data_IF_789668325141
#
_entry.id   IF_789668325141
#
_cell.length_a   1.000
_cell.length_b   1.000
_cell.length_c   1.000
_cell.angle_alpha   90.00
_cell.angle_beta   90.00
_cell.angle_gamma   90.00
#
_symmetry.space_group_name_H-M   'P 1'
#
loop_
_entity.id
_entity.type
_entity.pdbx_description
1 polymer ?
#
# COMPACT_ATOMS: atom_id res chain seq x y z
N UNK A 1 75.33 6.55 -24.83
CA UNK A 1 74.81 5.58 -23.84
C UNK A 1 73.59 7.09 -23.40
N UNK A 2 72.64 6.37 -23.58
CA UNK A 2 71.35 7.60 -23.21
C UNK A 2 70.20 6.73 -22.58
N UNK A 3 70.06 7.10 -21.17
CA UNK A 3 69.15 6.54 -20.74
C UNK A 3 67.77 7.57 -20.80
N UNK A 4 66.15 6.59 -20.98
CA UNK A 4 65.15 7.21 -20.57
C UNK A 4 64.25 7.39 -19.77
N UNK A 5 64.25 8.87 -18.85
CA UNK A 5 63.18 9.32 -18.12
C UNK A 5 61.73 8.69 -18.36
N UNK A 6 61.48 8.23 -17.18
CA UNK A 6 59.94 7.78 -17.13
C UNK A 6 59.22 8.46 -16.68
N UNK A 7 58.05 9.26 -16.85
CA UNK A 7 57.87 10.25 -16.19
C UNK A 7 56.60 9.58 -15.67
N UNK A 8 56.73 8.97 -14.20
CA UNK A 8 55.46 8.58 -13.65
C UNK A 8 53.77 9.54 -13.44
N UNK A 9 53.01 9.60 -14.45
CA UNK A 9 51.89 10.39 -14.08
C UNK A 9 51.04 9.48 -12.96
N UNK A 10 50.89 10.25 -12.29
CA UNK A 10 49.46 9.77 -10.55
C UNK A 10 48.73 10.40 -11.13
N UNK A 11 47.80 9.81 -11.55
CA UNK A 11 46.29 10.17 -11.60
C UNK A 11 45.71 9.89 -10.34
N UNK A 12 45.61 11.27 -9.74
CA UNK A 12 44.47 11.12 -8.69
C UNK A 12 42.85 11.58 -8.92
N UNK A 13 42.58 9.87 -8.71
CA UNK A 13 41.02 9.86 -8.83
C UNK A 13 40.15 10.38 -7.43
N UNK A 14 40.03 11.14 -7.52
CA UNK A 14 38.58 12.23 -6.46
C UNK A 14 38.22 11.33 -6.18
N UNK A 15 38.31 10.30 -5.29
CA UNK A 15 36.76 10.23 -4.53
C UNK A 15 35.67 11.24 -4.51
N UNK A 16 34.91 11.40 -5.14
CA UNK A 16 33.52 12.26 -5.45
C UNK A 16 32.56 11.29 -4.30
N UNK A 17 32.45 11.46 -3.27
CA UNK A 17 31.29 11.07 -2.15
C UNK A 17 30.27 11.09 -2.56
N UNK A 18 29.15 10.58 -3.44
CA UNK A 18 28.07 10.59 -3.45
C UNK A 18 27.32 11.90 -2.35
N UNK A 19 26.98 13.12 -2.77
CA UNK A 19 26.71 14.01 -1.69
C UNK A 19 24.82 13.42 -1.87
N UNK A 20 25.11 13.03 -0.72
CA UNK A 20 23.64 12.48 0.30
C UNK A 20 22.59 13.30 -0.19
N UNK A 21 21.53 13.54 -0.91
CA UNK A 21 20.57 14.35 -1.25
C UNK A 21 19.55 14.32 -0.15
N UNK A 22 19.55 15.44 0.74
CA UNK A 22 18.68 15.19 1.48
C UNK A 22 16.72 15.17 0.93
N UNK A 23 16.34 14.12 1.29
CA UNK A 23 15.19 13.99 0.96
C UNK A 23 13.88 14.58 1.63
N UNK A 24 13.54 15.73 1.26
CA UNK A 24 12.30 17.10 1.93
C UNK A 24 10.95 16.20 1.50
N UNK A 25 10.06 15.70 2.69
CA UNK A 25 8.88 15.43 1.71
C UNK A 25 7.70 16.04 2.72
N UNK A 26 6.34 16.51 1.59
CA UNK A 26 5.98 17.28 2.24
C UNK A 26 4.62 16.23 2.09
N UNK A 27 3.46 16.39 2.96
CA UNK A 27 2.21 15.34 2.40
C UNK A 27 2.18 14.86 0.98
N UNK A 28 1.86 16.30 0.61
CA UNK A 28 1.48 15.99 -1.14
C UNK A 28 2.60 15.39 -1.94
N UNK A 29 3.72 15.41 -1.70
CA UNK A 29 5.26 14.18 -2.40
C UNK A 29 4.75 13.09 -1.76
N UNK A 30 4.66 12.82 -0.42
CA UNK A 30 4.54 11.71 0.26
C UNK A 30 2.90 11.04 -0.52
N UNK A 31 1.80 11.69 -0.35
CA UNK A 31 0.79 11.22 -1.37
C UNK A 31 0.98 10.88 -2.98
N UNK A 32 1.74 11.71 -3.63
CA UNK A 32 2.08 11.57 -5.16
C UNK A 32 3.30 10.11 -5.10
N UNK A 33 3.93 9.87 -4.27
CA UNK A 33 4.82 8.64 -4.69
C UNK A 33 4.31 7.48 -3.85
N UNK A 34 3.31 7.83 -2.94
CA UNK A 34 2.85 6.63 -2.67
C UNK A 34 1.65 6.44 -3.58
N UNK A 35 1.52 6.87 -4.38
CA UNK A 35 0.28 6.52 -5.25
C UNK A 35 0.73 6.26 -7.18
N UNK A 36 2.55 6.12 -6.88
CA UNK A 36 2.99 5.86 -7.89
C UNK A 36 4.10 4.40 -7.83
N UNK A 37 4.62 4.35 -6.82
CA UNK A 37 5.61 3.84 -6.37
C UNK A 37 5.80 2.52 -4.71
N UNK A 38 4.69 3.07 -4.30
CA UNK A 38 4.66 1.97 -3.31
C UNK A 38 4.88 0.48 -3.70
N UNK A 39 5.29 -0.07 -2.79
CA UNK A 39 5.33 -1.21 -3.01
C UNK A 39 4.49 -2.53 -3.13
N UNK A 40 2.78 -2.06 -2.81
CA UNK A 40 1.68 -2.53 -3.16
C UNK A 40 1.27 -2.23 -4.51
N UNK A 41 1.45 -1.05 -4.86
CA UNK A 41 1.07 -0.51 -6.16
C UNK A 41 1.85 -1.50 -6.95
N UNK A 42 3.53 -1.73 -7.22
CA UNK A 42 3.71 -2.36 -7.70
C UNK A 42 3.82 -3.80 -8.20
N UNK A 43 3.78 -4.22 -6.46
CA UNK A 43 2.71 -5.89 -6.85
C UNK A 43 1.86 -6.12 -7.28
N UNK A 44 0.67 -4.92 -7.40
CA UNK A 44 -0.67 -5.10 -7.94
C UNK A 44 -0.39 -4.95 -9.59
N UNK A 45 0.45 -4.06 -10.04
CA UNK A 45 0.68 -4.19 -11.19
C UNK A 45 1.01 -5.23 -12.28
N UNK A 46 1.73 -5.71 -11.14
CA UNK A 46 2.47 -7.23 -11.64
C UNK A 46 1.59 -8.33 -11.89
N UNK A 47 0.67 -8.23 -11.35
CA UNK A 47 -0.73 -9.22 -11.18
C UNK A 47 -1.28 -8.69 -12.45
N UNK A 48 -1.42 -7.42 -13.06
CA UNK A 48 -2.16 -7.18 -14.41
C UNK A 48 -1.25 -7.77 -15.09
N UNK A 49 -0.02 -7.68 -15.33
CA UNK A 49 0.93 -8.10 -16.36
C UNK A 49 0.57 -9.75 -16.52
N UNK A 50 0.37 -10.17 -15.20
CA UNK A 50 0.41 -12.15 -15.49
C UNK A 50 -1.28 -12.03 -15.93
N UNK A 51 -1.84 -11.33 -15.29
CA UNK A 51 -3.56 -11.54 -16.26
C UNK A 51 -3.59 -11.13 -17.90
N UNK A 52 -2.82 -10.32 -18.34
CA UNK A 52 -2.49 -10.16 -20.20
C UNK A 52 -1.94 -11.05 -20.11
N UNK A 53 -0.95 -12.29 -19.47
CA UNK A 53 -0.45 -12.91 -20.36
C UNK A 53 -1.62 -14.43 -20.19
N UNK A 54 -2.50 -14.63 -19.65
CA UNK A 54 -3.59 -15.07 -19.95
C UNK A 54 -4.68 -14.66 -21.41
N UNK A 55 -4.64 -13.50 -21.44
CA UNK A 55 -4.77 -13.03 -22.63
C UNK A 55 -4.55 -13.28 -23.35
N UNK A 56 -3.35 -13.44 -23.70
CA UNK A 56 -2.32 -14.30 -24.74
C UNK A 56 -2.85 -15.40 -24.99
N UNK A 57 -2.79 -15.94 -24.23
CA UNK A 57 -3.16 -17.70 -23.96
C UNK A 57 -4.61 -17.69 -24.58
N UNK A 58 -6.08 -17.08 -24.12
CA UNK A 58 -7.08 -17.12 -24.54
C UNK A 58 -6.95 -16.97 -25.82
N UNK A 59 -6.13 -15.91 -26.51
CA UNK A 59 -6.24 -15.29 -28.24
C UNK A 59 -5.51 -16.30 -28.89
N UNK A 60 -5.36 -17.39 -28.49
CA UNK A 60 -4.59 -18.55 -29.43
C UNK A 60 -5.65 -19.02 -30.66
N UNK A 61 -5.48 -19.20 -31.54
CA UNK A 61 -6.23 -19.42 -32.67
C UNK A 61 -7.12 -21.06 -32.43
N UNK A 62 -6.35 -22.05 -32.39
CA UNK A 62 -6.60 -23.45 -31.91
C UNK A 62 -5.95 -23.61 -31.13
N UNK A 63 -7.16 -24.30 -30.17
CA UNK A 63 -6.88 -24.36 -28.54
C UNK A 63 -6.00 -26.00 -28.52
N UNK A 64 -6.46 -26.86 -29.38
CA UNK A 64 -5.89 -27.55 -29.53
C UNK A 64 -5.05 -27.78 -30.32
N UNK A 65 -3.27 -28.72 -30.09
CA UNK A 65 -2.64 -28.48 -31.28
C UNK A 65 -2.62 -29.64 -32.30
N UNK A 66 -2.41 -30.16 -33.53
CA UNK A 66 -2.80 -31.15 -34.13
C UNK A 66 -2.12 -32.10 -33.63
N UNK A 67 -3.08 -33.35 -33.58
CA UNK A 67 -2.89 -34.69 -33.41
C UNK A 67 -1.79 -35.37 -34.38
N UNK A 68 -0.68 -36.14 -33.99
CA UNK A 68 -0.35 -36.67 -35.15
C UNK A 68 -0.49 -38.45 -34.54
N UNK A 69 -1.08 -39.55 -35.02
CA UNK A 69 -0.94 -40.71 -34.74
C UNK A 69 -1.18 -41.49 -35.23
N UNK A 70 0.15 -42.88 -34.90
CA UNK A 70 0.27 -43.61 -35.80
C UNK A 70 0.18 -44.81 -35.30
N UNK A 71 -0.23 -46.07 -36.28
CA UNK A 71 -0.36 -47.24 -36.16
C UNK A 71 0.62 -48.37 -36.78
N UNK A 72 0.87 -49.24 -36.12
CA UNK A 72 1.78 -50.33 -36.78
C UNK A 72 1.46 -51.60 -36.07
N UNK A 73 0.99 -52.63 -36.89
CA UNK A 73 0.48 -53.88 -36.66
C UNK A 73 0.17 -55.18 -37.58
N UNK A 74 0.52 -56.13 -37.29
CA UNK A 74 0.53 -57.04 -38.20
C UNK A 74 -0.74 -57.54 -37.97
N UNK A 75 -1.72 -57.46 -39.36
CA UNK A 75 -3.47 -57.74 -39.68
C UNK A 75 -3.02 -59.44 -39.97
N UNK A 76 -4.12 -59.75 -39.52
CA UNK A 76 -4.45 -61.47 -39.82
C UNK A 76 -5.47 -61.73 -40.47
N UNK A 77 -5.73 -62.03 -41.85
CA UNK A 77 -6.68 -62.36 -42.06
C UNK A 77 -6.61 -63.37 -43.70
N UNK A 78 -7.29 -64.22 -44.06
CA UNK A 78 -7.42 -65.09 -45.07
C UNK A 78 -6.24 -66.23 -45.18
N UNK A 79 -5.47 -66.66 -44.19
CA UNK A 79 -4.54 -67.28 -43.89
C UNK A 79 -3.26 -66.63 -43.55
N UNK A 80 -3.01 -65.62 -43.89
CA UNK A 80 -1.69 -64.59 -44.14
C UNK A 80 -1.47 -63.41 -42.74
N UNK A 81 -0.64 -63.23 -42.64
CA UNK A 81 -0.23 -62.02 -41.68
C UNK A 81 0.44 -61.03 -42.58
N UNK A 82 -0.21 -59.62 -42.79
CA UNK A 82 0.63 -58.61 -43.28
C UNK A 82 0.94 -57.54 -42.14
N UNK A 83 1.88 -56.38 -42.97
CA UNK A 83 1.68 -55.29 -42.05
C UNK A 83 0.70 -54.47 -42.18
N UNK A 84 0.38 -53.21 -41.58
CA UNK A 84 -0.41 -52.62 -41.40
C UNK A 84 0.11 -51.66 -41.26
N UNK A 85 0.49 -50.33 -41.60
CA UNK A 85 0.95 -48.69 -41.33
C UNK A 85 -1.00 -47.56 -41.75
N UNK A 86 -1.00 -47.24 -40.48
CA UNK A 86 -1.82 -46.13 -40.35
C UNK A 86 -0.94 -44.97 -39.56
N UNK A 87 -1.39 -43.78 -40.42
CA UNK A 87 -0.96 -42.50 -40.12
C UNK A 87 -2.46 -41.57 -39.96
N UNK A 88 -2.52 -40.59 -39.35
CA UNK A 88 -3.62 -39.79 -38.81
C UNK A 88 -3.19 -38.51 -38.87
N UNK A 89 -3.79 -37.64 -38.94
CA UNK A 89 -3.47 -35.91 -38.17
C UNK A 89 -4.99 -35.13 -38.21
N UNK A 90 -4.91 -34.83 -36.95
CA UNK A 90 -6.38 -34.41 -36.82
C UNK A 90 -5.88 -32.82 -35.97
N UNK A 91 -7.11 -32.09 -36.86
CA UNK A 91 -7.58 -30.75 -35.85
C UNK A 91 -8.40 -30.76 -35.69
N UNK A 92 -8.45 -29.43 -34.32
CA UNK A 92 -9.81 -29.12 -33.79
C UNK A 92 -9.98 -27.86 -33.88
N UNK A 93 -11.29 -27.77 -34.13
CA UNK A 93 -11.74 -26.00 -34.61
C UNK A 93 -12.87 -25.66 -33.57
N UNK A 94 -12.68 -24.86 -32.71
CA UNK A 94 -14.36 -23.81 -31.63
C UNK A 94 -14.62 -23.39 -32.89
N UNK A 95 -16.06 -23.53 -32.93
CA UNK A 95 -16.81 -23.16 -34.22
C UNK A 95 -17.97 -22.44 -33.24
N UNK A 96 -18.25 -22.66 -32.36
CA UNK A 96 -19.81 -22.28 -31.22
C UNK A 96 -19.10 -20.65 -30.45
N UNK A 97 -18.12 -19.95 -30.91
CA UNK A 97 -17.57 -18.99 -30.19
C UNK A 97 -16.93 -18.91 -29.34
N UNK A 98 -16.26 -19.84 -28.71
CA UNK A 98 -15.74 -20.07 -27.12
C UNK A 98 -14.60 -19.01 -27.51
N UNK A 99 -13.82 -19.20 -28.38
CA UNK A 99 -12.66 -18.54 -28.40
C UNK A 99 -13.29 -16.76 -27.87
N UNK A 100 -14.32 -16.51 -28.45
CA UNK A 100 -14.45 -15.37 -27.95
C UNK A 100 -14.68 -14.90 -26.78
N UNK A 101 -15.50 -15.90 -26.37
CA UNK A 101 -15.98 -16.06 -24.98
C UNK A 101 -15.01 -16.13 -23.97
N UNK A 102 -13.60 -17.30 -24.40
CA UNK A 102 -12.67 -17.52 -23.75
C UNK A 102 -11.88 -15.69 -23.42
N UNK A 103 -11.52 -14.75 -24.79
CA UNK A 103 -10.63 -13.74 -24.45
C UNK A 103 -11.39 -12.96 -23.83
N UNK A 104 -12.95 -13.08 -23.81
CA UNK A 104 -13.60 -12.05 -22.71
C UNK A 104 -13.55 -12.03 -21.82
N UNK A 105 -13.52 -13.48 -20.93
CA UNK A 105 -13.39 -13.66 -19.65
C UNK A 105 -12.13 -13.18 -19.26
N UNK A 106 -10.75 -13.72 -20.27
CA UNK A 106 -9.66 -12.98 -19.49
C UNK A 106 -9.76 -11.82 -19.71
N UNK A 107 -9.97 -10.71 -20.70
CA UNK A 107 -9.97 -9.54 -20.44
C UNK A 107 -11.07 -8.80 -19.18
N UNK A 108 -11.87 -9.21 -18.98
CA UNK A 108 -12.43 -8.92 -17.38
C UNK A 108 -11.91 -9.45 -16.48
N UNK A 109 -10.95 -10.39 -16.51
CA UNK A 109 -10.01 -10.22 -15.39
C UNK A 109 -8.57 -8.93 -15.16
N UNK A 110 -8.39 -9.19 -16.37
CA UNK A 110 -7.78 -8.31 -16.73
C UNK A 110 -7.92 -6.73 -16.11
N UNK A 111 -9.39 -6.37 -16.19
CA UNK A 111 -10.06 -5.13 -15.75
C UNK A 111 -10.46 -5.23 -14.30
N UNK A 112 -10.51 -6.75 -13.53
CA UNK A 112 -10.15 -6.60 -12.34
C UNK A 112 -9.32 -6.06 -11.72
N UNK A 113 -7.97 -6.84 -12.16
CA UNK A 113 -6.67 -6.69 -11.56
C UNK A 113 -6.45 -4.89 -12.02
N UNK A 114 -7.07 -4.27 -13.19
CA UNK A 114 -6.86 -3.09 -12.74
C UNK A 114 -7.75 -2.40 -12.16
N UNK A 115 -8.71 -2.65 -11.40
CA UNK A 115 -9.56 -2.04 -10.72
C UNK A 115 -8.88 -2.17 -9.11
N UNK A 116 -8.58 -3.49 -8.85
CA UNK A 116 -7.54 -3.73 -8.22
C UNK A 116 -6.12 -2.70 -7.77
N UNK A 117 -5.19 -2.77 -8.58
CA UNK A 117 -4.10 -1.79 -8.76
C UNK A 117 -5.03 -0.11 -7.70
N UNK A 118 -5.72 0.46 -8.41
CA UNK A 118 -6.64 1.77 -7.87
C UNK A 118 -6.82 1.52 -6.43
N UNK A 119 -7.64 0.32 -5.96
CA UNK A 119 -7.64 -0.12 -4.64
C UNK A 119 -6.52 -0.04 -3.59
N UNK A 120 -5.42 -1.19 -4.22
CA UNK A 120 -3.71 -0.06 -3.82
C UNK A 120 -3.36 0.20 -3.71
N UNK A 121 -3.31 1.43 -4.89
CA UNK A 121 -2.79 2.83 -4.73
C UNK A 121 -3.64 3.86 -3.19
N UNK A 122 -5.20 3.74 -3.33
CA UNK A 122 -5.86 4.38 -2.17
C UNK A 122 -4.79 3.87 -0.96
N UNK A 123 -4.37 2.45 -0.47
CA UNK A 123 -4.47 1.62 0.87
C UNK A 123 -2.91 2.13 0.88
N UNK A 124 -2.12 2.58 -0.16
CA UNK A 124 -0.77 2.60 -0.23
C UNK A 124 -0.64 4.43 0.39
N UNK A 125 -1.42 5.41 -0.36
CA UNK A 125 -1.66 6.42 0.38
C UNK A 125 -2.08 6.99 1.53
N UNK A 126 -2.62 6.22 1.95
CA UNK A 126 -3.74 6.64 3.32
C UNK A 126 -2.61 5.80 4.27
N UNK A 127 -1.99 4.55 4.00
CA UNK A 127 -0.60 4.16 4.96
C UNK A 127 0.70 5.35 5.13
N UNK A 128 0.69 6.03 3.78
CA UNK A 128 2.11 6.82 3.67
C UNK A 128 1.30 7.78 4.64
N UNK A 129 0.42 8.47 4.13
CA UNK A 129 -0.18 9.42 5.07
C UNK A 129 -0.02 10.06 6.44
N UNK A 130 -0.71 8.67 7.11
CA UNK A 130 -0.85 8.26 8.19
C UNK A 130 0.62 8.07 9.27
N UNK A 131 1.42 7.50 8.14
CA UNK A 131 3.05 7.75 8.42
C UNK A 131 3.81 8.79 8.70
N UNK A 132 3.78 9.94 7.36
CA UNK A 132 3.54 11.02 7.11
C UNK A 132 3.21 11.94 8.45
N UNK A 133 1.99 11.72 8.67
CA UNK A 133 1.39 12.66 9.95
C UNK A 133 2.40 12.04 11.20
N UNK A 134 2.46 11.10 11.38
CA UNK A 134 2.68 10.22 12.50
C UNK A 134 4.47 11.08 12.53
N UNK A 135 5.24 10.99 11.36
CA UNK A 135 6.35 11.24 11.75
C UNK A 135 6.18 13.09 11.92
N UNK A 136 5.49 13.76 11.43
CA UNK A 136 5.63 15.27 11.98
C UNK A 136 4.81 15.94 13.25
N UNK A 137 4.33 14.66 13.85
CA UNK A 137 4.10 14.58 15.28
C UNK A 137 5.54 14.05 16.11
N UNK A 138 6.59 12.98 15.48
CA UNK A 138 7.28 12.66 16.00
C UNK A 138 8.44 13.90 16.42
N UNK A 139 8.53 14.55 15.06
CA UNK A 139 9.73 15.84 14.94
C UNK A 139 9.09 16.65 15.41
N UNK A 140 7.94 17.08 16.40
CA UNK A 140 7.44 18.15 16.54
C UNK A 140 7.91 17.64 18.99
N UNK A 141 7.48 16.55 18.05
CA UNK A 141 7.81 15.96 20.13
C UNK A 141 9.49 15.69 20.76
N UNK A 142 10.20 15.51 19.17
CA UNK A 142 11.69 15.58 19.35
C UNK A 142 12.03 17.21 19.52
N UNK A 143 11.44 17.79 18.73
CA UNK A 143 11.85 19.71 19.36
C UNK A 143 11.28 19.98 20.55
N UNK A 144 9.94 19.56 21.27
CA UNK A 144 9.98 20.09 22.32
C UNK A 144 10.49 19.33 23.53
N UNK A 145 11.34 17.96 23.08
CA UNK A 145 12.19 17.24 24.23
C UNK A 145 13.40 18.27 24.19
N UNK A 146 14.13 18.53 22.91
CA UNK A 146 14.95 19.24 22.83
C UNK A 146 14.71 20.76 23.98
N UNK A 147 13.79 21.37 23.93
CA UNK A 147 13.69 22.83 24.41
C UNK A 147 13.57 22.57 25.81
N UNK A 148 13.07 21.34 26.48
CA UNK A 148 12.89 20.96 27.89
C UNK A 148 14.52 20.72 28.34
N UNK A 149 14.89 20.01 27.63
CA UNK A 149 16.28 19.48 27.96
C UNK A 149 17.63 20.98 27.58
N UNK A 150 17.04 21.68 27.08
CA UNK A 150 17.67 23.44 27.07
C UNK A 150 17.46 23.45 28.43
N UNK A 151 16.26 23.73 28.86
CA UNK A 151 16.01 24.53 30.28
C UNK A 151 16.82 23.91 31.25
N UNK A 152 16.77 22.53 31.38
CA UNK A 152 16.96 21.26 32.33
C UNK A 152 18.44 22.05 32.52
N UNK A 153 19.41 21.82 31.38
CA UNK A 153 20.73 22.01 31.68
C UNK A 153 21.15 23.25 31.90
N UNK A 154 20.57 24.30 31.53
CA UNK A 154 20.84 25.62 32.21
C UNK A 154 20.20 25.72 33.74
N UNK A 155 19.65 25.34 34.04
CA UNK A 155 18.41 25.31 35.60
C UNK A 155 19.85 24.32 36.45
N UNK A 156 20.37 23.10 35.69
CA UNK A 156 21.42 22.54 36.32
C UNK A 156 22.44 23.51 36.49
N UNK A 157 23.13 23.68 35.41
CA UNK A 157 24.62 25.05 35.79
C UNK A 157 24.14 25.66 36.82
N UNK A 158 23.07 26.61 36.64
CA UNK A 158 23.08 27.41 37.84
C UNK A 158 22.84 26.87 39.18
N UNK A 159 21.75 25.62 39.19
CA UNK A 159 22.35 25.22 40.63
C UNK A 159 23.65 24.78 40.97
N UNK A 160 24.31 24.45 40.18
CA UNK A 160 25.37 23.71 40.79
C UNK A 160 26.60 24.93 40.78
N UNK A 161 26.47 26.35 40.09
CA UNK A 161 26.87 27.72 40.62
C UNK A 161 26.73 28.16 41.87
N UNK A 162 25.78 27.90 42.28
CA UNK A 162 24.26 28.65 43.82
C UNK A 162 25.03 27.25 44.50
N UNK A 163 25.35 26.38 44.62
CA UNK A 163 26.03 25.03 45.10
C UNK A 163 27.07 25.26 45.58
N UNK A 164 27.79 25.58 44.85
CA UNK A 164 29.19 25.80 44.99
C UNK A 164 29.88 27.44 45.66
N UNK A 165 28.64 28.18 46.00
CA UNK A 165 28.95 29.09 46.59
C UNK A 165 28.23 29.00 48.00
N UNK A 166 27.48 27.68 48.19
CA UNK A 166 26.44 27.60 49.72
C UNK A 166 25.35 27.84 49.53
N UNK A 167 24.75 28.28 48.94
CA UNK A 167 23.54 29.22 48.69
C UNK A 167 22.31 28.20 48.46
N UNK A 168 22.27 27.31 48.20
CA UNK A 168 21.32 25.81 47.85
C UNK A 168 22.08 24.30 48.47
N UNK A 169 20.71 23.97 48.77
CA UNK A 169 21.42 22.44 49.48
C UNK A 169 21.83 21.28 48.65
N UNK A 170 22.09 20.51 48.68
CA UNK A 170 22.76 19.30 48.21
C UNK A 170 21.62 18.42 47.44
N UNK A 171 20.21 18.25 48.31
CA UNK A 171 19.23 17.87 47.82
C UNK A 171 18.89 18.62 46.34
N UNK A 172 18.97 19.73 46.08
CA UNK A 172 18.47 20.92 44.75
C UNK A 172 19.43 20.49 43.59
N UNK A 173 20.50 20.61 43.99
CA UNK A 173 21.38 20.04 42.73
C UNK A 173 21.46 18.48 42.71
N UNK A 174 20.83 17.82 43.37
CA UNK A 174 20.80 16.20 42.96
C UNK A 174 19.15 16.31 42.07
N UNK A 175 18.62 17.17 42.82
CA UNK A 175 16.94 17.34 41.97
C UNK A 175 16.95 17.61 40.54
N UNK A 176 18.19 18.71 40.49
CA UNK A 176 18.57 19.45 38.89
C UNK A 176 19.28 18.45 37.92
N UNK A 177 19.83 17.30 38.79
CA UNK A 177 20.62 16.68 37.86
C UNK A 177 19.89 15.17 37.46
N UNK A 178 18.76 14.91 38.47
CA UNK A 178 17.27 14.09 37.92
C UNK A 178 17.23 14.79 36.91
N UNK A 179 16.90 15.82 36.78
CA UNK A 179 15.68 16.09 35.75
C UNK A 179 16.31 16.72 34.51
N UNK A 180 18.09 16.76 34.73
CA UNK A 180 18.47 17.20 33.42
C UNK A 180 19.02 15.92 32.61
N UNK A 181 18.87 14.68 33.73
CA UNK A 181 19.12 13.32 32.73
C UNK A 181 18.02 12.75 32.33
N UNK A 182 17.05 12.73 32.67
CA UNK A 182 15.33 12.85 32.36
C UNK A 182 15.35 13.15 30.72
N UNK A 183 15.41 14.85 30.95
CA UNK A 183 14.87 15.71 29.87
C UNK A 183 15.93 14.78 28.75
N UNK A 184 17.30 14.88 28.92
CA UNK A 184 18.12 14.31 27.56
C UNK A 184 17.75 12.54 27.38
N UNK A 185 16.95 11.60 28.33
CA UNK A 185 16.72 10.67 28.18
C UNK A 185 15.41 10.51 27.32
N UNK A 186 14.86 11.69 27.33
CA UNK A 186 13.31 12.02 26.39
C UNK A 186 14.05 12.60 25.19
N UNK A 187 15.05 13.51 24.36
CA UNK A 187 15.41 13.74 23.86
C UNK A 187 16.05 12.51 22.60
N UNK A 188 16.40 11.54 23.32
CA UNK A 188 17.29 9.79 22.81
C UNK A 188 16.02 9.37 22.28
N UNK A 189 14.80 9.24 23.34
CA UNK A 189 13.48 8.79 23.01
C UNK A 189 13.03 8.85 21.34
N UNK A 190 12.34 10.26 21.77
CA UNK A 190 12.05 10.78 20.67
C UNK A 190 13.00 10.82 19.03
N UNK A 191 14.36 11.04 19.13
CA UNK A 191 15.47 10.50 18.46
C UNK A 191 14.74 9.16 17.61
N UNK A 192 14.56 8.14 18.55
CA UNK A 192 14.30 6.96 17.89
C UNK A 192 13.02 6.53 17.37
N UNK A 193 11.95 7.10 17.98
CA UNK A 193 10.88 7.38 16.94
C UNK A 193 10.71 8.09 16.01
N UNK A 194 10.87 9.29 15.77
CA UNK A 194 11.22 9.85 14.71
C UNK A 194 12.11 8.85 13.88
N UNK A 195 13.55 8.25 13.92
CA UNK A 195 14.36 6.84 13.10
C UNK A 195 13.00 6.13 12.72
N UNK A 196 12.60 5.68 13.55
CA UNK A 196 11.52 4.48 13.30
C UNK A 196 10.71 5.11 12.59
N UNK A 197 9.72 5.77 12.54
CA UNK A 197 9.03 6.83 11.59
C UNK A 197 9.37 7.06 10.06
N UNK A 198 10.80 7.33 10.24
CA UNK A 198 11.16 7.83 8.86
C UNK A 198 11.60 6.40 8.13
N UNK A 199 11.74 5.33 8.53
CA UNK A 199 12.41 3.70 8.11
C UNK A 199 10.83 3.33 7.71
N UNK A 200 10.02 3.55 8.71
CA UNK A 200 8.27 2.89 7.59
C UNK A 200 7.96 4.04 6.69
N UNK A 201 8.44 5.20 6.67
CA UNK A 201 8.11 5.86 5.10
C UNK A 201 9.15 5.59 4.07
N UNK A 202 10.28 5.42 4.39
CA UNK A 202 11.61 4.25 3.48
C UNK A 202 10.51 3.25 2.79
N UNK A 203 10.22 2.51 3.78
CA UNK A 203 9.74 0.93 2.84
C UNK A 203 8.59 1.53 1.92
N UNK A 204 7.53 2.12 2.76
CA UNK A 204 6.32 2.37 2.09
C UNK A 204 6.70 3.25 0.60
N UNK A 205 7.20 4.30 0.88
CA UNK A 205 7.81 4.84 -0.23
C UNK A 205 8.88 4.16 -1.28
N UNK A 206 9.65 3.14 -0.81
CA UNK A 206 10.47 2.55 -2.00
C UNK A 206 11.89 3.40 -1.71
N UNK A 207 11.97 4.17 -1.05
CA UNK A 207 12.82 5.26 -1.08
C UNK A 207 14.26 4.68 -0.19
N UNK A 208 15.51 5.65 -0.97
CA UNK A 208 16.98 5.04 -0.94
C UNK A 208 17.02 4.73 1.06
N UNK A 209 17.61 3.55 1.46
CA UNK A 209 18.31 3.70 2.68
C UNK A 209 19.12 4.96 3.00
N UNK A 210 19.75 5.22 2.62
CA UNK A 210 20.98 6.04 2.91
C UNK A 210 20.61 7.77 3.21
N UNK A 211 19.98 7.94 2.25
CA UNK A 211 19.38 9.62 2.51
C UNK A 211 18.21 10.00 3.93
N UNK A 212 18.93 11.03 4.25
CA UNK A 212 18.01 12.06 5.47
C UNK A 212 16.88 12.04 4.76
N UNK A 213 15.80 11.81 5.63
CA UNK A 213 14.16 12.47 5.07
C UNK A 213 13.91 13.41 6.42
N UNK A 214 13.64 14.49 6.11
CA UNK A 214 13.30 15.95 6.46
C UNK A 214 11.80 15.93 6.30
N UNK A 215 11.22 16.14 7.44
CA UNK A 215 9.12 16.12 7.37
C UNK A 215 8.68 17.59 7.33
N UNK A 216 8.56 17.92 6.32
CA UNK A 216 7.51 19.76 6.92
C UNK A 216 6.18 19.50 6.22
N UNK A 217 5.59 19.33 7.40
CA UNK A 217 4.31 19.49 7.26
C UNK A 217 3.39 20.30 8.85
N UNK A 218 2.61 20.26 9.21
CA UNK A 218 1.50 20.66 9.93
C UNK A 218 0.50 19.95 10.80
N UNK A 219 0.59 19.39 11.75
CA UNK A 219 -0.90 18.77 12.12
C UNK A 219 -1.97 19.43 12.48
N UNK A 220 -2.21 21.15 12.28
CA UNK A 220 -3.13 21.51 12.38
C UNK A 220 -4.87 21.18 11.52
N UNK A 221 -5.53 21.69 12.52
CA UNK A 221 -6.84 21.06 12.23
C UNK A 221 -7.59 22.10 10.71
N UNK A 222 -7.72 21.34 10.08
CA UNK A 222 -8.42 21.71 8.51
C UNK A 222 -9.78 21.33 8.45
N UNK A 223 -10.69 21.89 7.41
CA UNK A 223 -12.07 22.12 7.73
C UNK A 223 -12.62 21.08 6.51
N UNK A 224 -13.19 20.31 6.95
CA UNK A 224 -13.94 18.82 5.94
C UNK A 224 -15.08 19.70 5.28
N UNK A 225 -15.27 19.40 4.20
CA UNK A 225 -17.00 19.69 3.79
C UNK A 225 -18.27 18.70 4.30
N UNK A 226 -19.02 19.35 4.06
CA UNK A 226 -20.02 18.89 4.57
C UNK A 226 -20.78 17.38 4.53
N UNK A 227 -20.92 16.26 5.38
CA UNK A 227 -21.17 15.28 5.21
C UNK A 227 -22.07 15.18 4.25
N UNK A 228 -23.17 15.50 3.67
CA UNK A 228 -23.92 15.01 2.90
C UNK A 228 -23.11 15.31 1.46
N UNK A 229 -22.40 16.16 1.14
CA UNK A 229 -21.08 16.15 -0.10
C UNK A 229 -20.43 14.89 0.21
N UNK A 230 -19.69 14.88 1.14
CA UNK A 230 -19.06 13.14 1.08
C UNK A 230 -19.73 11.73 0.95
N UNK A 231 -20.95 11.65 1.06
CA UNK A 231 -21.85 10.68 1.52
C UNK A 231 -22.09 10.30 -0.02
N UNK A 232 -22.00 11.94 -0.84
CA UNK A 232 -22.35 11.23 -2.50
C UNK A 232 -21.42 11.09 -3.38
N UNK A 233 -19.83 11.34 -2.79
CA UNK A 233 -18.54 10.80 -3.41
C UNK A 233 -18.54 9.15 -2.79
N UNK A 234 -19.06 8.49 -1.52
CA UNK A 234 -19.17 7.18 -1.51
C UNK A 234 -19.00 6.10 -2.58
N UNK A 235 -19.90 6.52 -3.49
CA UNK A 235 -19.96 5.11 -4.96
C UNK A 235 -18.62 5.42 -5.49
N UNK A 236 -18.37 6.01 -5.59
CA UNK A 236 -16.94 6.72 -6.48
C UNK A 236 -15.79 5.54 -5.98
N UNK A 237 -15.71 5.11 -4.36
CA UNK A 237 -14.65 4.49 -3.84
C UNK A 237 -13.98 2.86 -4.71
N UNK A 238 -12.79 2.81 -4.87
CA UNK A 238 -12.05 1.81 -5.50
C UNK A 238 -13.13 0.21 -5.00
N UNK A 239 -12.65 -0.13 -4.00
CA UNK A 239 -13.64 -1.22 -3.63
C UNK A 239 -15.04 -1.77 -4.09
N UNK A 240 -15.84 -0.81 -4.48
CA UNK A 240 -16.81 -0.55 -4.99
C UNK A 240 -16.52 -0.91 -6.67
N UNK A 241 -15.82 -0.48 -6.75
CA UNK A 241 -15.64 -0.67 -8.83
C UNK A 241 -14.27 -1.72 -9.20
N UNK A 242 -14.13 -2.24 -7.56
CA UNK A 242 -13.26 -3.70 -7.70
C UNK A 242 -14.80 -4.91 -7.93
N UNK A 243 -15.27 -4.90 -6.78
CA UNK A 243 -16.69 -5.21 -7.03
C UNK A 243 -17.52 -5.18 -8.31
N UNK A 244 -17.99 -4.13 -8.87
CA UNK A 244 -18.61 -3.93 -10.19
C UNK A 244 -17.44 -5.01 -11.42
N UNK A 245 -16.56 -4.57 -11.18
CA UNK A 245 -15.47 -5.03 -11.90
C UNK A 245 -15.43 -7.39 -12.23
N UNK A 246 -15.29 -7.38 -10.70
CA UNK A 246 -15.67 -9.06 -10.27
C UNK A 246 -16.86 -9.17 -10.78
N UNK A 247 -17.54 -8.87 -10.82
CA UNK A 247 -19.30 -9.20 -11.66
C UNK A 247 -19.25 -9.08 -12.76
N UNK A 248 -18.27 -8.31 -13.14
CA UNK A 248 -18.19 -8.19 -14.95
C UNK A 248 -17.64 -9.33 -15.18
N UNK A 249 -16.40 -9.70 -14.85
CA UNK A 249 -15.92 -10.64 -15.01
C UNK A 249 -16.01 -12.40 -14.14
N UNK A 250 -17.49 -12.28 -13.51
CA UNK A 250 -18.22 -13.84 -13.28
C UNK A 250 -19.58 -14.03 -14.34
N UNK A 251 -20.17 -12.62 -15.03
CA UNK A 251 -20.67 -12.47 -16.54
C UNK A 251 -19.96 -12.93 -17.43
N UNK A 252 -18.34 -12.94 -17.56
CA UNK A 252 -18.36 -13.50 -18.25
C UNK A 252 -17.75 -14.74 -18.93
N UNK A 253 -17.13 -15.26 -17.29
CA UNK A 253 -17.50 -16.50 -17.11
C UNK A 253 -18.72 -17.32 -17.61
N UNK A 254 -19.79 -16.90 -17.45
CA UNK A 254 -21.28 -17.57 -17.21
C UNK A 254 -20.88 -17.65 -18.95
N UNK A 255 -20.78 -16.58 -19.60
CA UNK A 255 -20.92 -17.05 -20.87
C UNK A 255 -20.02 -17.57 -21.55
N UNK A 256 -18.93 -17.78 -20.98
CA UNK A 256 -17.65 -18.96 -21.50
C UNK A 256 -18.27 -20.47 -20.77
N UNK A 257 -19.15 -20.46 -20.07
CA UNK A 257 -19.71 -21.67 -19.57
C UNK A 257 -21.02 -22.20 -21.03
N UNK A 258 -21.33 -21.24 -21.27
CA UNK A 258 -22.71 -21.48 -22.06
C UNK A 258 -22.01 -21.62 -24.04
N UNK A 259 -20.87 -20.71 -24.11
CA UNK A 259 -20.04 -21.23 -25.31
C UNK A 259 -19.66 -22.49 -24.93
N UNK A 260 -19.51 -23.43 -24.23
CA UNK A 260 -19.06 -24.82 -24.11
C UNK A 260 -19.95 -25.60 -24.25
N UNK A 261 -21.07 -25.40 -24.34
CA UNK A 261 -22.37 -25.64 -24.68
C UNK A 261 -22.47 -26.64 -26.95
N UNK A 262 -21.92 -25.61 -26.68
CA UNK A 262 -21.71 -25.62 -28.46
C UNK A 262 -20.94 -26.92 -29.21
N UNK A 263 -21.10 -26.96 -30.41
CA UNK A 263 -19.76 -28.54 -30.71
C UNK A 263 -18.96 -28.03 -31.46
N UNK A 264 -18.16 -28.58 -30.80
CA UNK A 264 -16.54 -28.19 -32.10
C UNK A 264 -16.65 -29.32 -33.15
N UNK A 265 -16.14 -28.93 -34.24
CA UNK A 265 -15.40 -29.73 -35.80
C UNK A 265 -14.18 -30.04 -35.55
N UNK A 266 -13.82 -31.53 -35.90
CA UNK A 266 -12.79 -31.64 -35.85
C UNK A 266 -12.73 -31.97 -37.66
N UNK A 267 -11.21 -32.25 -38.03
CA UNK A 267 -10.81 -32.56 -39.53
C UNK A 267 -9.86 -33.28 -39.37
N UNK A 268 -9.55 -34.19 -39.91
CA UNK A 268 -9.00 -35.76 -40.08
C UNK A 268 -8.37 -35.75 -41.51
N UNK A 269 -7.31 -36.71 -41.67
CA UNK A 269 -6.61 -36.95 -42.61
C UNK A 269 -6.12 -38.34 -42.14
N UNK A 270 -6.50 -39.12 -42.46
CA UNK A 270 -5.91 -40.94 -42.49
C UNK A 270 -4.77 -41.42 -43.72
N UNK A 271 -3.45 -42.06 -43.57
CA UNK A 271 -3.09 -42.75 -44.73
C UNK A 271 -2.80 -44.16 -43.75
N UNK A 272 -3.78 -45.07 -44.66
CA UNK A 272 -3.75 -46.06 -44.67
C UNK A 272 -2.72 -47.35 -45.25
N UNK A 273 -2.01 -48.05 -45.52
CA UNK A 273 -0.83 -48.78 -46.15
C UNK A 273 -1.06 -50.17 -45.61
N UNK A 274 -1.81 -51.34 -46.68
CA UNK A 274 -2.31 -52.70 -46.45
C UNK A 274 -1.36 -53.04 -47.56
N UNK A 275 -0.60 -53.75 -47.41
CA UNK A 275 0.49 -54.21 -48.30
C UNK A 275 1.09 -53.24 -49.69
N UNK A 276 -0.14 -53.64 -50.67
CA UNK A 276 -0.13 -53.00 -51.86
C UNK A 276 -0.62 -51.88 -52.23
N UNK A 277 -1.98 -51.92 -51.24
CA UNK A 277 -3.34 -51.26 -51.66
C UNK A 277 -2.80 -49.92 -50.54
N UNK A 278 -3.60 -48.97 -50.78
CA UNK A 278 -2.84 -47.29 -50.52
C UNK A 278 -4.45 -46.45 -50.10
N UNK A 279 -4.66 -46.13 -48.98
CA UNK A 279 -6.07 -45.68 -48.92
C UNK A 279 -5.97 -44.25 -48.07
N UNK A 280 -6.27 -43.49 -48.67
CA UNK A 280 -6.04 -42.14 -48.14
C UNK A 280 -7.67 -41.78 -48.01
N UNK A 281 -8.19 -41.42 -46.53
CA UNK A 281 -9.12 -41.12 -45.82
C UNK A 281 -9.45 -39.26 -45.50
N UNK A 282 -10.47 -38.73 -45.81
CA UNK A 282 -10.66 -37.21 -45.11
C UNK A 282 -11.66 -37.58 -44.45
N UNK A 283 -11.43 -37.04 -43.21
CA UNK A 283 -13.11 -37.36 -42.19
C UNK A 283 -13.20 -36.15 -41.41
N UNK A 284 -14.72 -35.99 -41.07
CA UNK A 284 -15.03 -35.05 -40.27
C UNK A 284 -15.56 -35.37 -39.19
N UNK A 285 -15.18 -34.69 -37.50
CA UNK A 285 -15.47 -35.08 -36.63
C UNK A 285 -16.36 -33.78 -35.67
N UNK A 286 -17.52 -34.21 -35.62
CA UNK A 286 -18.34 -33.35 -34.95
C UNK A 286 -18.70 -33.71 -33.04
N UNK A 287 -17.68 -33.04 -32.38
CA UNK A 287 -18.10 -33.13 -30.64
C UNK A 287 -18.89 -32.36 -30.09
N UNK A 288 -19.87 -33.61 -29.92
CA UNK A 288 -21.51 -32.92 -29.33
C UNK A 288 -21.35 -32.69 -27.48
N UNK A 289 -21.65 -31.91 -26.91
CA UNK A 289 -21.61 -31.87 -25.58
C UNK A 289 -23.11 -32.54 -24.97
N UNK A 290 -22.84 -33.25 -24.81
CA UNK A 290 -24.21 -34.46 -24.41
C UNK A 290 -24.11 -34.43 -23.32
N UNK A 291 -23.34 -34.84 -22.24
CA UNK A 291 -23.10 -34.44 -20.84
C UNK A 291 -22.54 -33.37 -20.07
N UNK A 292 -21.65 -32.88 -20.67
CA UNK A 292 -20.77 -31.68 -20.13
C UNK A 292 -20.70 -30.30 -21.44
N UNK A 293 -22.18 -29.64 -20.58
CA UNK A 293 -22.51 -28.37 -21.49
C UNK A 293 -22.35 -27.54 -20.73
N UNK A 294 -20.96 -27.39 -19.88
CA UNK A 294 -20.71 -26.08 -18.99
C UNK A 294 -21.52 -25.56 -17.79
N UNK A 295 -22.35 -26.54 -17.58
CA UNK A 295 -24.13 -26.60 -16.77
C UNK A 295 -22.66 -25.99 -15.35
N UNK A 296 -22.05 -26.41 -15.00
CA UNK A 296 -21.06 -26.37 -14.18
C UNK A 296 -20.67 -24.84 -13.86
N UNK A 297 -19.91 -24.56 -14.75
CA UNK A 297 -19.10 -23.07 -14.78
C UNK A 297 -20.53 -21.95 -14.78
N UNK A 298 -21.56 -22.30 -15.53
CA UNK A 298 -22.86 -21.20 -15.51
C UNK A 298 -22.93 -21.24 -14.02
N UNK A 299 -23.66 -22.55 -13.75
CA UNK A 299 -24.05 -22.28 -12.04
C UNK A 299 -23.06 -21.96 -11.30
N UNK A 300 -22.03 -21.80 -11.25
CA UNK A 300 -20.96 -21.28 -10.45
C UNK A 300 -20.94 -20.04 -10.98
N UNK A 301 -20.71 -19.37 -12.02
CA UNK A 301 -20.75 -18.05 -12.07
C UNK A 301 -22.12 -17.51 -11.54
N UNK A 302 -23.48 -17.82 -12.13
CA UNK A 302 -24.35 -17.34 -11.37
C UNK A 302 -24.39 -17.09 -9.47
N UNK A 303 -23.98 -18.07 -8.85
CA UNK A 303 -23.74 -18.57 -7.83
C UNK A 303 -22.87 -16.92 -7.00
N UNK A 304 -21.64 -16.86 -7.88
CA UNK A 304 -20.80 -15.40 -7.74
C UNK A 304 -21.37 -14.52 -8.02
N UNK A 305 -21.71 -13.96 -9.21
CA UNK A 305 -22.41 -12.88 -9.25
C UNK A 305 -23.69 -12.46 -8.16
N UNK A 306 -24.16 -13.67 -7.81
CA UNK A 306 -25.22 -13.48 -6.90
C UNK A 306 -24.70 -12.83 -5.32
N UNK A 307 -23.53 -13.99 -4.92
CA UNK A 307 -22.53 -13.45 -4.06
C UNK A 307 -22.07 -12.09 -4.25
N UNK A 308 -21.71 -11.64 -4.99
CA UNK A 308 -20.99 -10.64 -5.64
C UNK A 308 -21.57 -9.17 -5.16
N UNK A 309 -23.05 -9.41 -5.94
CA UNK A 309 -24.58 -8.05 -5.88
C UNK A 309 -24.37 -7.97 -4.18
N UNK A 310 -24.30 -9.43 -3.16
CA UNK A 310 -24.80 -8.76 -1.93
C UNK A 310 -23.67 -8.48 -1.11
N UNK A 311 -22.58 -8.74 -1.38
CA UNK A 311 -20.78 -7.85 -1.08
C UNK A 311 -21.22 -6.55 -1.46
N UNK A 312 -21.59 -6.27 -2.95
CA UNK A 312 -21.69 -4.87 -3.31
C UNK A 312 -22.47 -4.09 -2.30
N UNK A 313 -23.83 -4.28 -2.03
CA UNK A 313 -24.63 -3.90 -1.16
C UNK A 313 -24.04 -3.64 -0.02
N UNK A 314 -23.45 -4.97 0.74
CA UNK A 314 -22.94 -4.49 2.63
C UNK A 314 -21.60 -3.79 2.48
N UNK A 315 -20.94 -3.78 1.34
CA UNK A 315 -20.04 -2.77 1.12
C UNK A 315 -20.23 -1.39 0.98
N UNK A 316 -21.30 -1.04 0.37
CA UNK A 316 -21.46 0.30 0.35
C UNK A 316 -22.37 0.88 1.90
N UNK A 317 -22.86 -0.47 2.28
CA UNK A 317 -23.96 0.28 3.43
C UNK A 317 -22.75 0.73 4.67
N UNK A 318 -21.71 -0.15 4.69
CA UNK A 318 -20.43 0.07 5.64
C UNK A 318 -19.77 1.50 4.93
N UNK A 319 -19.35 1.29 3.87
CA UNK A 319 -18.27 2.77 3.43
C UNK A 319 -19.65 4.03 3.98
N UNK A 320 -20.79 3.46 4.08
CA UNK A 320 -21.58 4.72 4.64
C UNK A 320 -21.58 4.97 5.95
N UNK A 321 -21.68 3.88 6.58
CA UNK A 321 -21.29 3.86 8.03
C UNK A 321 -19.73 4.79 8.72
N UNK A 322 -18.95 3.83 7.71
CA UNK A 322 -17.65 4.23 8.44
C UNK A 322 -17.32 6.07 7.98
N UNK A 323 -17.89 6.47 7.09
CA UNK A 323 -17.81 7.66 6.81
C UNK A 323 -18.60 8.92 7.88
N UNK A 324 -19.52 8.46 7.98
CA UNK A 324 -20.01 8.68 9.23
C UNK A 324 -20.10 8.85 10.52
N UNK A 325 -19.05 7.71 10.94
CA UNK A 325 -18.56 7.55 12.16
C UNK A 325 -17.08 8.42 12.15
N UNK A 326 -16.37 8.40 10.97
CA UNK A 326 -15.05 8.62 10.77
C UNK A 326 -14.99 10.29 11.03
N UNK A 327 -16.29 11.50 10.21
CA UNK A 327 -16.76 12.24 10.54
C UNK A 327 -17.07 12.72 11.77
N UNK A 328 -17.46 12.10 12.44
CA UNK A 328 -18.37 12.52 13.80
C UNK A 328 -16.85 12.66 14.88
N UNK A 329 -15.74 11.61 14.91
CA UNK A 329 -14.77 11.47 15.42
C UNK A 329 -13.90 12.88 15.18
N UNK A 330 -13.78 13.07 13.92
CA UNK A 330 -12.93 14.04 13.37
C UNK A 330 -13.37 16.09 14.18
N UNK A 331 -14.94 15.97 14.03
CA UNK A 331 -15.49 16.82 14.58
C UNK A 331 -15.11 17.07 16.08
N UNK A 332 -15.29 15.69 16.94
CA UNK A 332 -15.25 15.89 18.14
C UNK A 332 -13.81 16.30 18.52
N UNK A 333 -12.68 15.23 17.65
CA UNK A 333 -11.16 15.41 17.92
C UNK A 333 -11.15 17.03 18.02
N UNK A 334 -11.19 17.81 16.80
CA UNK A 334 -11.24 19.09 16.49
C UNK A 334 -11.50 19.71 17.57
N UNK A 335 -12.62 20.02 17.87
CA UNK A 335 -13.35 20.33 19.15
C UNK A 335 -12.30 20.20 20.40
N UNK A 336 -11.96 18.76 20.45
CA UNK A 336 -10.61 18.99 21.97
C UNK A 336 -9.62 19.88 21.85
N UNK A 337 -9.04 19.86 20.15
CA UNK A 337 -7.96 20.61 19.87
C UNK A 337 -8.13 22.00 20.22
N UNK A 338 -9.04 22.52 19.68
CA UNK A 338 -9.28 23.94 19.85
C UNK A 338 -9.96 24.34 21.16
N UNK A 339 -10.15 23.61 22.61
CA UNK A 339 -10.46 24.14 23.61
C UNK A 339 -8.95 23.60 24.57
N UNK A 340 -7.76 22.88 23.92
CA UNK A 340 -6.32 22.57 24.49
C UNK A 340 -6.15 24.35 24.07
N UNK A 341 -6.50 24.20 22.95
CA UNK A 341 -5.46 25.55 22.68
C UNK A 341 -6.26 26.75 22.95
N UNK A 342 -7.24 27.15 23.37
CA UNK A 342 -8.01 28.46 24.19
C UNK A 342 -7.44 28.54 25.53
N UNK A 343 -7.95 27.71 26.12
CA UNK A 343 -8.08 27.19 27.45
C UNK A 343 -6.55 26.57 28.57
N UNK A 344 -6.39 26.16 27.80
CA UNK A 344 -4.74 25.28 28.37
C UNK A 344 -3.83 25.92 27.98
N UNK A 345 -3.34 26.47 26.77
CA UNK A 345 -2.13 26.30 26.44
C UNK A 345 -1.53 27.56 26.66
N UNK A 346 -2.35 29.20 26.52
CA UNK A 346 -2.13 30.32 27.26
C UNK A 346 -1.97 30.07 28.88
N UNK A 347 -2.70 29.78 29.88
CA UNK A 347 -2.58 29.20 31.40
C UNK A 347 -1.09 28.88 31.67
N UNK A 348 -0.39 27.69 30.71
CA UNK A 348 0.74 27.09 31.31
C UNK A 348 1.78 28.02 30.59
N UNK A 349 1.98 29.08 29.61
CA UNK A 349 2.66 30.01 29.28
C UNK A 349 2.77 30.84 30.45
N UNK A 350 1.50 31.46 30.57
CA UNK A 350 1.85 32.67 31.74
C UNK A 350 2.10 31.35 33.17
N UNK A 351 2.05 30.44 33.38
CA UNK A 351 2.32 29.83 34.85
C UNK A 351 3.88 29.65 34.63
N UNK A 352 4.10 29.40 33.60
CA UNK A 352 5.72 28.87 33.27
C UNK A 352 6.78 30.76 33.43
N UNK A 353 6.00 31.30 32.85
CA UNK A 353 6.94 32.87 33.23
C UNK A 353 6.68 33.68 34.34
N UNK A 354 5.40 32.98 35.28
CA UNK A 354 5.14 33.32 36.70
C UNK A 354 6.10 32.39 37.51
N UNK A 355 5.87 31.50 37.30
CA UNK A 355 7.20 30.47 37.99
C UNK A 355 8.88 30.86 37.90
N UNK A 356 8.76 31.06 37.11
CA UNK A 356 10.37 31.26 36.64
C UNK A 356 10.89 32.72 36.99
N UNK A 357 10.09 33.86 37.28
CA UNK A 357 10.25 34.83 37.64
C UNK A 357 10.01 34.78 39.32
N UNK A 358 9.42 33.89 39.97
CA UNK A 358 9.26 33.88 41.34
C UNK A 358 10.66 32.69 41.75
N UNK A 359 11.12 32.37 41.35
CA UNK A 359 11.82 31.18 41.64
C UNK A 359 13.19 31.81 41.56
N UNK A 360 13.77 33.08 40.20
CA UNK A 360 14.70 34.04 40.27
C UNK A 360 14.59 34.87 41.42
N UNK A 361 13.42 35.26 42.08
CA UNK A 361 13.33 36.40 43.09
C UNK A 361 13.46 35.31 44.66
N UNK A 362 13.21 34.10 44.54
CA UNK A 362 13.65 33.12 45.47
C UNK A 362 12.27 33.54 46.56
N UNK A 363 11.33 33.38 45.68
CA UNK A 363 9.79 33.45 46.50
C UNK A 363 9.61 31.96 46.10
N UNK A 364 9.93 31.28 45.45
CA UNK A 364 9.66 30.02 44.86
C UNK A 364 11.12 28.51 44.94
N UNK A 365 10.42 27.41 45.44
CA UNK A 365 11.48 26.15 45.63
C UNK A 365 11.49 25.82 44.13
N UNK A 366 13.15 25.04 44.03
CA UNK A 366 13.52 24.73 42.33
C UNK A 366 11.89 23.34 42.58
N UNK A 367 11.88 22.90 43.85
CA UNK A 367 11.22 21.58 43.27
C UNK A 367 9.39 21.73 42.78
N UNK A 368 8.98 23.35 43.10
CA UNK A 368 7.60 23.64 42.76
C UNK A 368 8.01 24.24 40.91
N UNK A 369 9.12 24.98 41.01
CA UNK A 369 9.37 25.13 39.42
C UNK A 369 9.66 24.24 38.73
N UNK A 370 9.91 22.85 39.09
CA UNK A 370 10.72 21.68 37.95
C UNK A 370 9.00 21.19 38.46
N UNK A 371 8.20 21.18 39.21
CA UNK A 371 6.63 20.71 38.86
C UNK A 371 5.94 21.53 38.10
N UNK A 372 6.01 22.76 37.90
CA UNK A 372 5.11 23.61 36.77
C UNK A 372 5.72 23.75 35.13
N UNK A 373 7.22 22.99 35.28
CA UNK A 373 7.52 22.95 34.17
C UNK A 373 7.31 21.67 33.42
N UNK A 374 7.36 20.43 34.63
CA UNK A 374 7.04 19.36 33.79
C UNK A 374 5.43 19.01 33.78
N UNK A 375 4.56 20.18 34.28
CA UNK A 375 3.15 20.01 33.83
C UNK A 375 3.26 20.62 32.55
N UNK A 376 3.50 21.85 32.21
CA UNK A 376 3.85 22.45 30.93
C UNK A 376 4.42 21.79 29.66
N UNK A 377 5.27 21.01 30.11
CA UNK A 377 5.88 19.71 29.45
C UNK A 377 4.59 19.00 28.82
N UNK A 378 3.87 18.19 29.87
CA UNK A 378 2.80 17.38 29.81
C UNK A 378 1.82 17.73 28.87
N UNK A 379 1.41 19.06 29.24
CA UNK A 379 0.03 19.75 28.38
C UNK A 379 0.50 20.03 26.67
N UNK A 380 2.02 20.04 26.47
CA UNK A 380 2.19 20.60 25.19
C UNK A 380 2.38 19.22 24.63
N UNK A 381 2.71 18.10 25.13
CA UNK A 381 2.96 16.58 24.59
C UNK A 381 1.50 16.28 24.39
N UNK A 382 0.90 16.42 25.25
CA UNK A 382 -1.14 16.13 25.25
C UNK A 382 -1.30 16.88 23.81
N UNK A 383 -1.08 18.15 23.45
CA UNK A 383 -1.89 19.21 22.60
C UNK A 383 -1.32 18.49 21.13
N UNK A 384 0.31 17.85 21.26
CA UNK A 384 0.51 17.35 19.80
C UNK A 384 0.14 16.53 19.72
N UNK A 385 -0.34 15.53 20.19
CA UNK A 385 -1.30 13.69 20.82
C UNK A 385 -2.55 14.40 19.95
N UNK A 386 -3.05 15.09 20.24
CA UNK A 386 -4.64 15.52 19.95
C UNK A 386 -4.49 16.20 18.69
N UNK A 387 -3.91 16.96 18.36
CA UNK A 387 -3.17 17.31 16.82
C UNK A 387 -3.20 16.12 16.04
N UNK A 388 -2.25 15.50 16.21
CA UNK A 388 -1.95 14.17 15.33
C UNK A 388 -3.31 12.74 15.26
N UNK A 389 -4.65 12.95 16.49
CA UNK A 389 -5.67 12.55 16.48
C UNK A 389 -6.04 12.92 15.55
N UNK A 390 -6.24 14.38 15.64
CA UNK A 390 -6.89 15.05 15.02
C UNK A 390 -6.68 14.85 13.33
N UNK A 391 -5.48 15.21 12.82
CA UNK A 391 -4.96 14.82 11.42
C UNK A 391 -5.41 13.46 11.03
N UNK A 392 -5.13 12.96 11.91
CA UNK A 392 -5.13 11.14 11.30
C UNK A 392 -6.93 11.27 11.03
N UNK A 393 -7.65 11.86 12.19
CA UNK A 393 -9.35 11.68 11.92
C UNK A 393 -9.80 12.38 10.73
N UNK A 394 -9.23 13.04 10.34
CA UNK A 394 -9.00 13.80 8.92
C UNK A 394 -9.15 13.09 7.53
N UNK A 395 -7.59 12.53 7.68
CA UNK A 395 -6.86 11.41 6.90
C UNK A 395 -8.38 9.83 6.56
N UNK A 396 -9.06 9.81 7.96
CA UNK A 396 -10.16 8.29 8.18
C UNK A 396 -10.79 8.72 7.10
N UNK A 397 -11.42 10.64 6.57
CA UNK A 397 -12.71 10.78 6.21
C UNK A 397 -12.44 11.29 4.77
N UNK A 398 -11.17 11.41 4.68
CA UNK A 398 -10.77 11.46 3.00
C UNK A 398 -10.52 9.81 2.57
N UNK A 399 -10.51 8.86 3.50
CA UNK A 399 -10.19 7.58 3.10
C UNK A 399 -12.07 7.15 2.71
N UNK A 400 -12.53 7.31 3.83
CA UNK A 400 -13.87 6.79 3.57
C UNK A 400 -14.59 7.33 2.82
N UNK A 401 -14.87 8.60 2.33
CA UNK A 401 -15.34 9.37 1.07
C UNK A 401 -15.01 9.38 -0.14
N UNK A 402 -13.70 8.24 -0.05
CA UNK A 402 -12.68 7.90 -1.60
C UNK A 402 -12.52 9.37 -1.92
N UNK A 403 -12.08 10.13 -1.49
CA UNK A 403 -11.72 11.58 -1.94
C UNK A 403 -9.85 11.44 -2.04
N UNK A 404 -9.38 10.63 -1.25
CA UNK A 404 -8.11 9.48 -1.31
C UNK A 404 -7.63 8.32 -2.70
N UNK A 405 -7.64 9.37 -3.77
CA UNK A 405 -8.10 7.94 -5.29
C UNK A 405 -6.32 8.65 -5.35
#
# INVERSE_FOLDING_TARGET
MSRPVVAALACWIGAIAPAHAQIVLTLEETLTRAREQSGAVALARARVAEADAAVIDASVRFRENPVIETGLGPRRGGGTTMSEIDVSVSQQFETGGQRQARIGAARAAVDRQRAEVTLAARDGVFAAASAFLAGVAAADRLRLAGASADVSRRLLAATDRRFAAGDVAAIDLNLARIDAARAEAAVQSARTDLAAVADRLRILLRLPAADPIELRGSLEPTAIPPLEQLEFMVSGRPELAVLAADAREADAQIQLGRAQARPDLGVQVAYQREETDTIVMGGLTVTLPAFQKGQGAVASGMARSTRIGLEAELARQRALGELRSAYALHAGRVALVQMLARDALPSVADNEALAQRSYEAGEMSLMDLLLVQRHALDVRLLVIERQLEAAQARLDVDFASGELR
#
